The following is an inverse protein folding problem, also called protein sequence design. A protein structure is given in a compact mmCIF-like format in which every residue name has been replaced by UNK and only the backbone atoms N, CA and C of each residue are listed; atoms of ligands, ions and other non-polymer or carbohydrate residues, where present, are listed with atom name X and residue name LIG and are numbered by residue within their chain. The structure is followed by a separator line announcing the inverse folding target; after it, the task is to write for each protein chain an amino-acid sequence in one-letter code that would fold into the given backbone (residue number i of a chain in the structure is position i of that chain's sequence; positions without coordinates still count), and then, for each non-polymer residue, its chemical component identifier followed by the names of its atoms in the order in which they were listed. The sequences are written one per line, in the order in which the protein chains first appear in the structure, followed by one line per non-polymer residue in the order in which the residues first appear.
data_IF_361235267872
#
_entry.id   IF_361235267872
#
_cell.length_a   1.000
_cell.length_b   1.000
_cell.length_c   1.000
_cell.angle_alpha   90.00
_cell.angle_beta   90.00
_cell.angle_gamma   90.00
#
_symmetry.space_group_name_H-M   'P 1'
#
loop_
_entity.id
_entity.type
_entity.pdbx_description
1 polymer ?
#
# COMPACT_ATOMS: atom_id res chain seq x y z
N UNK A 1 15.08 -18.87 -10.64
CA UNK A 1 15.27 -19.30 -8.85
C UNK A 1 14.29 -17.49 -8.12
N UNK A 2 13.43 -17.96 -7.88
CA UNK A 2 12.71 -16.77 -7.07
C UNK A 2 13.45 -16.46 -5.44
N UNK A 3 14.42 -15.33 -5.60
CA UNK A 3 14.97 -14.86 -4.06
C UNK A 3 13.89 -14.99 -3.48
N UNK A 4 13.64 -16.03 -2.63
CA UNK A 4 12.49 -16.02 -1.31
C UNK A 4 12.24 -15.23 -0.66
N UNK A 5 11.62 -13.76 -0.17
CA UNK A 5 11.61 -13.13 0.74
C UNK A 5 11.43 -13.54 2.12
N UNK A 6 12.54 -13.16 2.83
CA UNK A 6 12.30 -13.34 4.38
C UNK A 6 11.36 -13.42 5.24
N UNK A 7 10.57 -12.68 4.71
CA UNK A 7 9.52 -12.10 5.45
C UNK A 7 7.89 -12.56 4.59
N UNK A 8 6.82 -12.58 5.06
CA UNK A 8 5.27 -13.25 4.45
C UNK A 8 4.31 -12.18 4.23
N UNK A 9 4.67 -10.55 5.68
CA UNK A 9 4.35 -9.64 5.79
C UNK A 9 5.08 -8.58 6.08
N UNK A 10 4.77 -7.36 5.48
CA UNK A 10 5.28 -6.08 6.18
C UNK A 10 4.85 -4.89 6.85
N UNK A 11 4.40 -4.42 7.98
CA UNK A 11 3.94 -3.63 8.62
C UNK A 11 4.58 -2.28 8.42
N UNK A 12 4.11 -1.09 8.35
CA UNK A 12 4.59 -0.45 7.83
C UNK A 12 3.95 1.09 7.87
N UNK A 13 4.68 2.07 7.77
CA UNK A 13 3.57 3.42 7.39
C UNK A 13 3.30 4.02 6.64
N UNK A 14 2.24 5.25 6.21
CA UNK A 14 2.33 5.88 4.94
C UNK A 14 3.39 6.27 4.27
N UNK A 15 4.52 7.60 5.38
CA UNK A 15 5.64 7.68 5.17
C UNK A 15 6.87 7.07 4.34
N UNK A 16 6.92 5.36 5.40
CA UNK A 16 8.13 4.58 4.28
C UNK A 16 7.61 4.07 3.17
N UNK A 17 6.39 3.77 3.38
CA UNK A 17 5.56 3.48 1.99
C UNK A 17 5.99 4.81 0.68
N UNK A 18 5.76 5.60 0.92
CA UNK A 18 5.98 7.08 -0.02
C UNK A 18 7.00 7.02 -0.19
N UNK A 19 8.15 7.16 0.69
CA UNK A 19 9.52 7.27 0.42
C UNK A 19 10.28 5.79 0.19
N UNK A 20 10.50 4.39 0.00
CA UNK A 20 10.71 3.58 -0.17
C UNK A 20 10.09 3.21 -1.37
N UNK A 21 9.24 3.50 -2.37
CA UNK A 21 8.16 3.32 -3.25
C UNK A 21 9.06 2.61 -4.39
N UNK A 22 10.62 3.18 -4.81
CA UNK A 22 11.31 2.44 -5.94
C UNK A 22 11.71 1.15 -5.30
N UNK A 23 11.84 0.52 -3.89
CA UNK A 23 12.14 -1.03 -3.59
C UNK A 23 10.67 -1.50 -3.41
N UNK A 24 9.49 -0.96 -2.63
CA UNK A 24 8.56 -2.16 -2.36
C UNK A 24 7.73 -2.31 -3.55
N UNK A 25 7.76 -1.15 -4.72
CA UNK A 25 6.77 -1.41 -5.88
C UNK A 25 7.41 -2.65 -6.10
N UNK A 26 8.59 -3.20 -6.39
CA UNK A 26 8.77 -4.39 -7.48
C UNK A 26 8.66 -5.71 -6.80
N UNK A 27 7.81 -5.66 -5.69
CA UNK A 27 7.44 -6.74 -4.97
C UNK A 27 5.83 -6.60 -5.67
N UNK A 28 5.83 -8.40 -5.94
CA UNK A 28 4.92 -9.02 -6.68
C UNK A 28 3.83 -8.82 -5.31
N UNK A 29 3.17 -7.78 -4.64
CA UNK A 29 2.07 -8.35 -3.80
C UNK A 29 0.84 -8.62 -3.53
N UNK A 30 0.55 -10.00 -2.94
CA UNK A 30 -1.24 -10.59 -3.19
C UNK A 30 -1.81 -9.93 -2.45
N UNK A 31 -1.76 -9.14 -1.41
CA UNK A 31 -2.52 -7.56 -0.23
C UNK A 31 -1.54 -6.63 -0.45
N UNK A 32 -2.53 -5.81 0.04
CA UNK A 32 -2.16 -4.53 0.39
C UNK A 32 -3.61 -4.25 1.36
N UNK A 33 -3.12 -3.83 2.59
CA UNK A 33 -4.16 -3.16 3.52
C UNK A 33 -4.20 -2.43 3.93
N UNK A 34 -4.71 -1.48 3.76
CA UNK A 34 -4.86 0.18 4.12
C UNK A 34 -5.86 0.67 5.18
N UNK A 35 -4.91 0.71 6.42
CA UNK A 35 -5.65 1.23 7.95
C UNK A 35 -5.98 2.74 7.74
N UNK A 36 -7.18 3.09 8.61
CA UNK A 36 -7.12 4.63 8.28
C UNK A 36 -7.43 4.87 7.25
N UNK A 37 -8.03 3.92 5.75
CA UNK A 37 -8.27 4.71 4.53
C UNK A 37 -8.87 5.73 4.12
N UNK A 38 -9.64 6.46 5.06
CA UNK A 38 -9.94 7.25 4.66
C UNK A 38 -9.33 8.75 4.65
N UNK A 39 -8.11 8.53 4.90
CA UNK A 39 -6.90 9.47 4.35
C UNK A 39 -6.47 9.77 3.06
N UNK A 40 -7.21 8.55 2.38
CA UNK A 40 -6.83 8.04 0.65
C UNK A 40 -8.57 9.48 -0.14
N UNK A 41 -9.42 9.57 0.78
CA UNK A 41 -10.68 10.23 -0.06
C UNK A 41 -10.14 11.20 -1.39
N UNK A 42 -9.42 11.62 -1.20
CA UNK A 42 -9.17 12.37 -2.38
C UNK A 42 -7.94 11.33 -2.95
N UNK A 43 -8.61 10.61 -4.58
CA UNK A 43 -7.71 10.18 -5.79
C UNK A 43 -6.73 10.80 -6.19
N UNK A 44 -6.67 12.41 -6.32
CA UNK A 44 -5.38 13.31 -6.68
C UNK A 44 -4.13 13.88 -5.57
N UNK A 45 -4.37 13.32 -4.75
CA UNK A 45 -3.38 13.22 -3.22
C UNK A 45 -2.36 12.56 -3.73
N UNK A 46 -1.09 13.02 -3.78
CA UNK A 46 0.14 12.63 -3.50
C UNK A 46 0.40 10.76 -3.03
N UNK A 47 0.05 10.83 -1.47
CA UNK A 47 -0.98 9.14 -1.30
C UNK A 47 -1.45 8.16 -1.92
N UNK A 48 -2.80 8.92 -2.33
CA UNK A 48 -3.26 7.71 -3.50
C UNK A 48 -2.85 7.59 -4.61
N UNK A 49 -1.92 8.28 -5.58
CA UNK A 49 -0.88 8.22 -6.50
C UNK A 49 -0.27 7.36 -6.44
N UNK A 50 0.43 7.58 -5.26
CA UNK A 50 1.89 6.96 -4.79
C UNK A 50 1.51 5.50 -4.12
N UNK A 51 0.26 5.62 -3.63
CA UNK A 51 -0.12 3.83 -3.65
C UNK A 51 -0.70 3.00 -4.55
N UNK A 52 -1.14 4.03 -5.92
CA UNK A 52 -1.68 3.10 -6.85
C UNK A 52 -0.23 2.55 -8.03
N UNK A 53 0.43 2.80 -7.61
CA UNK A 53 1.72 2.59 -7.97
C UNK A 53 2.60 0.96 -7.76
N UNK A 54 1.88 0.71 -6.38
CA UNK A 54 1.92 -0.40 -6.22
C UNK A 54 0.94 -1.65 -6.88
N UNK A 55 1.67 -2.61 -7.81
CA UNK A 55 0.78 -3.93 -8.03
C UNK A 55 0.37 -4.63 -6.90
N UNK A 56 -0.74 -4.94 -6.93
CA UNK A 56 -1.38 -5.85 -6.14
C UNK A 56 -2.57 -6.56 -6.03
N UNK A 57 -2.93 -8.05 -6.46
CA UNK A 57 -3.86 -8.68 -6.39
C UNK A 57 -5.38 -8.20 -5.92
N UNK A 58 -4.70 -8.15 -4.40
CA UNK A 58 -6.51 -7.99 -3.83
C UNK A 58 -5.62 -6.48 -2.83
N UNK A 59 -6.92 -5.43 -2.67
CA UNK A 59 -6.59 -4.45 -1.78
C UNK A 59 -7.61 -4.70 -0.97
N UNK A 60 -7.49 -4.06 0.44
CA UNK A 60 -8.52 -4.21 1.75
C UNK A 60 -8.25 -2.87 2.07
N UNK A 61 -9.74 -1.95 2.11
CA UNK A 61 -9.29 -0.19 2.79
C UNK A 61 -10.35 -1.18 3.88
N UNK A 62 -9.80 -0.36 5.33
CA UNK A 62 -9.78 -0.63 7.14
C UNK A 62 -10.06 1.41 6.79
N UNK A 63 -10.99 1.45 7.17
CA UNK A 63 -11.47 2.72 7.83
C UNK A 63 -12.95 2.59 8.84
N UNK A 64 -12.89 3.41 10.28
CA UNK A 64 -13.29 3.45 11.43
C UNK A 64 -14.74 4.46 10.99
N UNK A 65 -14.71 5.37 9.30
CA UNK A 65 -15.65 6.18 8.84
C UNK A 65 -15.74 6.04 7.57
N UNK A 66 -17.32 6.43 7.74
CA UNK A 66 -17.99 6.43 6.65
C UNK A 66 -17.01 7.37 5.15
N UNK A 67 -16.67 6.87 4.00
CA UNK A 67 -15.59 7.50 2.69
C UNK A 67 -17.03 7.81 1.84
N UNK A 68 -17.67 9.11 2.81
CA UNK A 68 -18.09 10.09 1.77
C UNK A 68 -16.97 10.68 1.13
#
# INVERSE_FOLDING_TARGET
EVCAMKFNALVTTYEFVMNDRSKLSKVEWKYIIIDEAQRMKNRNSRLARDLDRYRCQRRLLLTGTPLQ
#
